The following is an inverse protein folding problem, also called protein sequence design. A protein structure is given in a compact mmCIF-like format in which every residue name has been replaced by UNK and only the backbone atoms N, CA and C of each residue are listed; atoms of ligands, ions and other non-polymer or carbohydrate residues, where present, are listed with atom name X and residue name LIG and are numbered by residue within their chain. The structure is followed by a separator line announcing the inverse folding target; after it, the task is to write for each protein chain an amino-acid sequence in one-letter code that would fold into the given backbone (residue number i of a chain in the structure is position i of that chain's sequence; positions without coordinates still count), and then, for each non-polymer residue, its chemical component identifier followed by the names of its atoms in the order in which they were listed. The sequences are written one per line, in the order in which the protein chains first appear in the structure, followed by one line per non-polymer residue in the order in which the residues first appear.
data_IF_901579461539
#
_entry.id   IF_901579461539
#
_cell.length_a   1.000
_cell.length_b   1.000
_cell.length_c   1.000
_cell.angle_alpha   90.00
_cell.angle_beta   90.00
_cell.angle_gamma   90.00
#
_symmetry.space_group_name_H-M   'P 1'
#
loop_
_entity.id
_entity.type
_entity.pdbx_description
1 polymer ?
#
# COMPACT_ATOMS: atom_id res chain seq x y z
N UNK A 1 11.47 -9.49 13.67
CA UNK A 1 12.60 -8.33 12.83
C UNK A 1 12.33 -7.32 12.35
N UNK A 2 12.94 -6.46 12.44
CA UNK A 2 12.66 -5.21 11.04
C UNK A 2 13.12 -6.08 9.78
N UNK A 3 12.40 -5.78 8.49
CA UNK A 3 12.67 -6.39 7.38
C UNK A 3 13.70 -5.05 7.20
N UNK A 4 14.71 -5.94 6.05
CA UNK A 4 15.83 -5.40 5.96
C UNK A 4 15.24 -5.41 4.07
N UNK A 5 16.15 -4.00 3.29
CA UNK A 5 15.26 -4.05 1.63
C UNK A 5 17.05 -4.09 1.12
N UNK A 6 17.27 -4.17 0.17
CA UNK A 6 18.22 -4.36 -0.66
C UNK A 6 17.95 -3.01 -1.93
N UNK A 7 18.99 -1.86 -1.44
CA UNK A 7 18.32 -1.09 -2.86
C UNK A 7 18.70 -1.59 -4.21
N UNK A 8 17.97 -0.83 -4.93
CA UNK A 8 17.75 -1.48 -6.21
C UNK A 8 19.19 -0.63 -7.20
N UNK A 9 19.25 1.07 -6.82
CA UNK A 9 20.08 1.20 -7.22
C UNK A 9 21.80 1.87 -7.01
N UNK A 10 22.26 0.95 -5.38
CA UNK A 10 23.18 0.93 -5.47
C UNK A 10 23.67 -0.40 -4.89
N UNK A 11 22.68 -1.00 -4.33
CA UNK A 11 22.85 -2.88 -3.95
C UNK A 11 22.80 -2.98 -2.40
N UNK A 12 23.01 -2.06 -1.71
CA UNK A 12 23.04 -1.28 -0.41
C UNK A 12 21.93 -2.28 0.22
N UNK A 13 22.34 -3.22 1.64
CA UNK A 13 21.13 -3.60 2.64
C UNK A 13 20.97 -2.60 3.88
N UNK A 14 19.88 -2.41 3.88
CA UNK A 14 19.20 -1.39 5.35
C UNK A 14 17.96 -1.59 5.73
N UNK A 15 17.70 -1.59 7.03
CA UNK A 15 16.52 -1.19 7.01
C UNK A 15 15.33 -0.57 6.49
N UNK A 16 14.26 -1.40 6.15
CA UNK A 16 13.13 -0.63 5.41
C UNK A 16 12.77 0.63 6.50
N UNK A 17 12.79 1.91 5.98
CA UNK A 17 12.21 3.11 6.80
C UNK A 17 11.00 3.89 5.59
N UNK A 18 9.71 3.59 5.99
CA UNK A 18 8.83 3.81 5.29
C UNK A 18 8.35 4.93 6.11
N UNK A 19 8.54 6.06 4.70
CA UNK A 19 8.33 7.89 4.93
C UNK A 19 6.71 7.89 3.68
N UNK A 20 6.20 9.03 4.51
CA UNK A 20 4.77 9.53 4.05
C UNK A 20 4.53 11.21 3.45
N UNK A 21 4.36 11.17 2.45
CA UNK A 21 4.31 12.67 2.01
C UNK A 21 3.22 13.04 1.96
N UNK A 22 2.08 13.98 2.32
CA UNK A 22 1.16 14.43 1.74
C UNK A 22 1.17 15.26 1.30
N UNK A 23 0.38 14.92 0.13
CA UNK A 23 0.22 16.03 -1.03
C UNK A 23 -1.34 16.40 -0.90
N UNK A 24 -1.78 17.58 -2.04
CA UNK A 24 -2.96 18.31 -2.17
C UNK A 24 -3.86 17.38 -2.69
N UNK A 25 -5.32 17.67 -2.26
CA UNK A 25 -6.28 16.32 -2.57
C UNK A 25 -6.46 15.61 -1.38
N UNK A 26 -5.76 15.74 -0.29
CA UNK A 26 -5.50 14.43 0.86
C UNK A 26 -4.66 13.24 0.40
N UNK A 27 -3.98 13.16 -0.68
CA UNK A 27 -3.19 11.76 -1.24
C UNK A 27 -2.47 11.54 -0.29
N UNK A 28 -2.28 10.85 0.24
CA UNK A 28 -0.46 10.00 0.96
C UNK A 28 0.21 9.39 0.15
N UNK A 29 1.47 10.06 -0.34
CA UNK A 29 2.54 8.86 -1.07
C UNK A 29 3.30 8.30 0.06
N UNK A 30 3.13 6.68 0.11
CA UNK A 30 4.43 5.96 0.79
C UNK A 30 5.25 5.61 0.26
N UNK A 31 6.63 5.88 0.72
CA UNK A 31 7.93 5.74 -0.09
C UNK A 31 9.24 5.04 1.38
N UNK A 32 10.20 4.41 0.51
CA UNK A 32 11.49 4.14 0.93
C UNK A 32 12.43 5.10 0.29
N UNK A 33 13.22 5.55 1.67
CA UNK A 33 14.37 5.96 0.78
C UNK A 33 15.35 4.98 0.93
N UNK A 34 16.42 4.89 0.30
CA UNK A 34 18.17 4.62 0.38
C UNK A 34 19.07 5.21 1.26
N UNK A 35 19.09 5.11 2.68
CA UNK A 35 20.19 5.77 3.05
C UNK A 35 21.58 6.22 2.68
N UNK A 36 22.18 5.35 1.75
CA UNK A 36 23.10 5.56 1.12
C UNK A 36 23.46 6.42 0.05
N UNK A 37 22.52 6.18 -0.82
CA UNK A 37 22.57 7.01 -2.27
C UNK A 37 20.87 7.39 -2.60
N UNK A 38 20.34 7.64 -1.14
CA UNK A 38 19.22 8.42 -0.90
C UNK A 38 17.65 8.34 -2.06
N UNK A 39 18.14 7.34 -3.20
CA UNK A 39 17.31 6.83 -3.98
C UNK A 39 15.85 6.80 -3.45
N UNK A 40 14.74 7.04 -3.59
CA UNK A 40 13.10 6.49 -3.13
C UNK A 40 12.63 6.18 -4.20
N UNK A 41 11.79 5.10 -3.38
CA UNK A 41 10.46 3.77 -3.86
C UNK A 41 9.38 4.43 -3.50
N UNK A 42 8.95 4.53 -4.15
CA UNK A 42 7.45 4.48 -4.22
C UNK A 42 6.21 3.30 -4.08
N UNK A 43 6.05 3.01 -2.72
CA UNK A 43 5.38 1.73 -2.79
C UNK A 43 3.82 1.72 -2.25
N UNK A 44 4.02 2.78 -2.21
CA UNK A 44 1.87 2.92 -1.73
C UNK A 44 1.39 4.38 -2.28
N UNK A 45 0.25 4.83 -2.81
CA UNK A 45 -0.32 5.92 -2.95
C UNK A 45 -1.85 6.01 -2.76
N UNK A 46 -2.22 6.59 -1.54
CA UNK A 46 -3.39 6.57 -1.17
C UNK A 46 -4.10 7.99 -1.49
N UNK A 47 -5.18 7.64 -2.51
CA UNK A 47 -5.73 8.75 -2.34
C UNK A 47 -7.19 8.52 -1.63
N UNK A 48 -8.07 10.02 -1.46
CA UNK A 48 -9.43 9.31 -0.29
C UNK A 48 -10.32 8.49 -1.20
N UNK A 49 -10.44 7.95 -2.34
CA UNK A 49 -11.06 6.75 -2.74
C UNK A 49 -10.76 5.46 -2.40
N UNK A 50 -9.22 5.41 -2.70
CA UNK A 50 -8.87 4.24 -1.97
C UNK A 50 -8.46 3.65 -0.48
N UNK A 51 -8.57 5.12 -0.20
CA UNK A 51 -9.17 5.09 1.50
C UNK A 51 -9.81 4.39 2.19
N UNK A 52 -10.92 4.74 1.59
CA UNK A 52 -12.27 4.26 1.44
C UNK A 52 -12.51 3.12 1.26
N UNK A 53 -12.16 2.51 0.23
CA UNK A 53 -11.97 0.91 -0.46
C UNK A 53 -11.24 0.05 1.11
N UNK A 54 -9.87 0.37 1.61
CA UNK A 54 -9.59 0.21 2.55
C UNK A 54 -9.41 -0.22 4.23
N UNK A 55 -10.94 1.12 4.16
CA UNK A 55 -11.48 1.12 4.90
C UNK A 55 -12.89 -0.17 5.24
N UNK A 56 -13.41 -0.30 3.98
CA UNK A 56 -14.60 -1.34 3.71
C UNK A 56 -13.44 -2.66 3.74
N UNK A 57 -12.16 -2.68 3.55
CA UNK A 57 -11.54 -4.09 3.47
C UNK A 57 -11.49 -4.09 5.21
N UNK A 58 -11.22 -3.41 6.06
CA UNK A 58 -10.86 -3.19 7.53
C UNK A 58 -12.29 -3.79 7.86
N UNK A 59 -13.64 -3.17 7.44
CA UNK A 59 -14.74 -3.77 8.06
C UNK A 59 -14.74 -5.06 7.92
N UNK A 60 -14.91 -5.30 6.50
CA UNK A 60 -15.03 -7.01 6.22
C UNK A 60 -14.00 -7.68 6.91
N UNK A 61 -12.56 -7.59 7.12
CA UNK A 61 -11.92 -8.61 8.13
C UNK A 61 -12.46 -8.58 9.33
N UNK A 62 -13.11 -7.55 9.76
CA UNK A 62 -13.62 -7.31 11.05
C UNK A 62 -14.52 -8.42 11.20
N UNK A 63 -15.48 -8.74 10.64
CA UNK A 63 -16.68 -9.21 10.15
C UNK A 63 -16.77 -10.83 9.48
N UNK A 64 -15.49 -10.71 9.16
CA UNK A 64 -14.72 -12.19 9.33
C UNK A 64 -14.27 -12.79 10.23
N UNK A 65 -13.85 -12.15 10.72
CA UNK A 65 -13.46 -12.55 12.49
C UNK A 65 -14.41 -13.17 13.36
N UNK A 66 -15.31 -12.49 13.56
CA UNK A 66 -16.42 -13.02 13.87
C UNK A 66 -18.16 -14.31 13.33
N UNK A 67 -17.53 -14.59 11.92
CA UNK A 67 -18.30 -15.21 11.65
C UNK A 67 -18.54 -16.42 12.09
N UNK A 68 -19.62 -16.48 12.42
CA UNK A 68 -19.86 -18.45 13.27
C UNK A 68 -20.15 -19.50 11.69
N UNK A 69 -20.72 -19.00 10.77
CA UNK A 69 -21.23 -19.49 9.61
C UNK A 69 -19.93 -19.57 8.28
N UNK A 70 -19.68 -20.88 7.65
CA UNK A 70 -18.80 -21.04 6.59
C UNK A 70 -19.28 -20.06 5.69
N UNK A 71 -20.38 -19.92 4.94
CA UNK A 71 -21.10 -19.30 3.91
C UNK A 71 -21.19 -18.04 4.06
N UNK A 72 -21.10 -17.67 5.18
CA UNK A 72 -20.91 -16.17 5.69
C UNK A 72 -19.54 -15.97 5.25
N UNK A 73 -18.08 -16.49 5.80
CA UNK A 73 -17.40 -16.26 5.83
C UNK A 73 -16.67 -16.43 4.12
N UNK A 74 -17.13 -17.65 3.61
CA UNK A 74 -16.81 -17.46 2.51
C UNK A 74 -17.60 -15.98 1.45
N UNK A 75 -18.61 -15.29 1.67
CA UNK A 75 -19.07 -14.82 0.54
C UNK A 75 -17.60 -13.15 1.19
N UNK A 76 -17.89 -13.00 2.54
CA UNK A 76 -16.48 -11.90 3.21
C UNK A 76 -15.52 -12.04 2.39
N UNK A 77 -15.05 -13.50 2.38
CA UNK A 77 -13.66 -13.35 1.59
C UNK A 77 -13.65 -12.83 0.11
N UNK A 78 -14.45 -13.46 -0.68
CA UNK A 78 -15.05 -12.96 -1.94
C UNK A 78 -15.09 -11.61 -1.91
N UNK A 79 -15.48 -10.82 -1.23
CA UNK A 79 -15.74 -9.50 -1.48
C UNK A 79 -14.55 -8.66 -0.95
N UNK A 80 -14.01 -9.49 0.23
CA UNK A 80 -12.39 -8.78 0.24
C UNK A 80 -11.55 -9.44 -1.07
N UNK A 81 -11.30 -10.09 -1.57
CA UNK A 81 -11.11 -10.12 -3.14
C UNK A 81 -10.91 -9.31 -3.81
N UNK A 82 -12.03 -9.19 -4.05
CA UNK A 82 -12.32 -7.55 -5.31
C UNK A 82 -12.10 -6.64 -4.45
N UNK A 83 -12.40 -6.18 -3.07
CA UNK A 83 -12.02 -5.02 -3.18
C UNK A 83 -10.38 -4.78 -2.99
N UNK A 84 -9.82 -5.92 -2.85
CA UNK A 84 -8.39 -5.97 -2.77
C UNK A 84 -7.95 -5.44 -4.19
N UNK A 85 -8.34 -6.63 -5.06
CA UNK A 85 -7.89 -5.93 -6.67
C UNK A 85 -8.46 -4.64 -7.04
N UNK A 86 -9.39 -4.19 -6.91
CA UNK A 86 -9.65 -3.20 -7.29
C UNK A 86 -8.20 -2.32 -6.63
N UNK A 87 -8.43 -2.16 -5.36
CA UNK A 87 -7.55 -1.18 -5.03
C UNK A 87 -5.81 -1.41 -5.82
N UNK A 88 -5.70 -2.46 -5.74
CA UNK A 88 -4.34 -2.98 -6.43
C UNK A 88 -4.52 -1.77 -8.02
N UNK A 89 -5.29 -2.31 -8.46
CA UNK A 89 -5.88 -1.69 -10.26
C UNK A 89 -5.70 -0.02 -10.27
N UNK A 90 -6.17 0.30 -8.86
CA UNK A 90 -6.33 1.91 -8.89
C UNK A 90 -5.14 2.69 -8.58
N UNK A 91 -4.59 1.76 -7.28
CA UNK A 91 -2.75 2.06 -6.79
C UNK A 91 -1.39 1.98 -7.93
N UNK A 92 -1.85 1.19 -8.46
CA UNK A 92 -0.69 0.67 -9.19
C UNK A 92 -0.38 1.72 -10.20
N UNK A 93 -1.12 2.53 -10.96
CA UNK A 93 -0.64 3.86 -11.77
C UNK A 93 -0.04 4.40 -11.48
N UNK A 94 -1.22 4.77 -10.13
CA UNK A 94 -0.24 5.97 -9.21
C UNK A 94 0.99 5.88 -9.00
N UNK A 95 1.38 4.73 -8.76
CA UNK A 95 3.06 4.79 -7.71
C UNK A 95 3.44 4.48 -8.71
N UNK A 96 2.87 4.07 -9.78
CA UNK A 96 3.96 3.95 -11.19
C UNK A 96 4.47 5.44 -12.03
N UNK A 97 3.42 6.55 -11.44
CA UNK A 97 3.64 7.33 -11.97
C UNK A 97 4.26 8.68 -10.86
N UNK A 98 4.03 8.27 -9.69
CA UNK A 98 5.08 8.91 -8.35
C UNK A 98 6.46 8.25 -8.84
N UNK A 99 6.82 7.24 -8.92
CA UNK A 99 8.03 6.83 -8.83
C UNK A 99 8.57 7.34 -10.27
N UNK A 100 8.24 7.61 -11.11
CA UNK A 100 9.20 8.91 -12.31
C UNK A 100 9.11 9.99 -11.77
N UNK A 101 8.75 10.54 -11.03
CA UNK A 101 9.15 12.37 -9.99
C UNK A 101 9.27 11.99 -8.67
N UNK A 102 10.06 10.82 -8.25
CA UNK A 102 10.10 10.93 -6.48
C UNK A 102 11.15 11.58 -6.56
N UNK A 103 12.50 11.08 -7.42
CA UNK A 103 13.95 11.14 -7.59
C UNK A 103 14.46 12.08 -8.35
N UNK A 104 13.57 13.23 -9.00
CA UNK A 104 13.76 14.24 -9.89
C UNK A 104 14.05 15.55 -8.55
#
# INVERSE_FOLDING_TARGET
MKPFSKCEQCGDEHHIVLLEHKKENSIVVGFIQCPSCQHKTVYSVTTPHIRSLQKRIRTIRNQYGKAKRLKKAERLLAEYEKINDQIKMLMQPLIDHENNGINE
#
